data_IF_974429740860
#
_entry.id   IF_974429740860
#
_cell.length_a   1.000
_cell.length_b   1.000
_cell.length_c   1.000
_cell.angle_alpha   90.00
_cell.angle_beta   90.00
_cell.angle_gamma   90.00
#
_symmetry.space_group_name_H-M   'P 1'
#
loop_
_entity.id
_entity.type
_entity.pdbx_description
1 polymer ?
#
# COMPACT_ATOMS: atom_id res chain seq x y z
N UNK A 1 20.39 34.40 4.78
CA UNK A 1 21.65 33.85 4.99
C UNK A 1 21.70 33.26 3.74
N UNK A 2 23.23 33.28 3.40
CA UNK A 2 23.79 32.75 1.89
C UNK A 2 24.52 31.38 2.72
N UNK A 3 23.58 29.86 2.46
CA UNK A 3 24.29 28.82 2.98
C UNK A 3 25.74 28.51 1.59
N UNK A 4 27.14 28.25 2.00
CA UNK A 4 27.86 28.07 1.82
C UNK A 4 27.98 26.62 0.99
N UNK A 5 28.10 26.49 -0.40
CA UNK A 5 28.00 25.63 -1.42
C UNK A 5 29.49 24.60 -0.59
N UNK A 6 28.91 23.44 -0.53
CA UNK A 6 30.02 22.39 -0.46
C UNK A 6 30.16 21.15 -1.23
N UNK A 7 31.62 20.84 -1.79
CA UNK A 7 31.90 20.07 -2.73
C UNK A 7 32.19 18.69 -2.16
N UNK A 8 30.86 17.41 -1.96
CA UNK A 8 30.89 16.31 -1.18
C UNK A 8 31.73 15.80 -2.42
N UNK A 9 32.51 14.25 -1.69
CA UNK A 9 33.27 13.55 -2.55
C UNK A 9 32.82 12.16 -1.74
N UNK A 10 31.57 11.36 -2.51
CA UNK A 10 30.48 10.98 -1.59
C UNK A 10 30.90 9.13 -2.38
N UNK A 11 32.04 8.42 -1.44
CA UNK A 11 32.21 7.33 -1.92
C UNK A 11 30.80 6.04 -1.92
N UNK A 12 30.90 5.50 -3.25
CA UNK A 12 30.17 4.56 -3.19
C UNK A 12 30.57 3.69 -3.80
N UNK A 13 29.57 2.14 -4.47
CA UNK A 13 30.00 1.26 -5.31
C UNK A 13 30.08 1.95 -6.90
N UNK A 14 30.89 1.17 -7.77
CA UNK A 14 31.07 2.23 -9.19
C UNK A 14 29.40 1.63 -9.53
N UNK A 15 28.87 0.35 -9.76
CA UNK A 15 27.61 0.16 -9.87
C UNK A 15 26.20 0.83 -9.68
N UNK A 16 26.51 1.60 -8.21
CA UNK A 16 25.82 2.67 -7.90
C UNK A 16 25.79 4.29 -8.12
N UNK A 17 27.09 4.36 -8.57
CA UNK A 17 26.98 5.48 -9.62
C UNK A 17 27.02 5.67 -10.83
N UNK A 18 26.98 4.37 -11.71
CA UNK A 18 26.73 4.62 -12.99
C UNK A 18 25.49 4.73 -13.07
N UNK A 19 24.53 4.11 -12.18
CA UNK A 19 23.25 4.26 -12.20
C UNK A 19 22.75 5.68 -12.01
N UNK A 20 23.06 6.09 -11.15
CA UNK A 20 22.86 7.84 -10.45
C UNK A 20 23.25 8.30 -11.70
N UNK A 21 24.49 8.51 -12.53
CA UNK A 21 24.60 9.26 -13.11
C UNK A 21 23.82 8.83 -14.73
N UNK A 22 23.90 7.59 -14.91
CA UNK A 22 22.73 7.29 -16.02
C UNK A 22 21.21 8.11 -15.77
N UNK A 23 20.81 8.16 -14.23
CA UNK A 23 19.73 8.96 -14.16
C UNK A 23 19.80 10.06 -14.31
N UNK A 24 20.82 10.68 -13.84
CA UNK A 24 21.51 12.27 -13.91
C UNK A 24 21.47 12.75 -15.40
N UNK A 25 21.63 11.99 -16.31
CA UNK A 25 22.21 11.88 -17.54
C UNK A 25 20.87 11.92 -18.73
N UNK A 26 19.94 11.01 -18.46
CA UNK A 26 18.47 11.13 -18.77
C UNK A 26 17.50 11.99 -18.32
N UNK A 27 18.07 12.53 -17.41
CA UNK A 27 17.21 13.62 -16.77
C UNK A 27 17.16 15.43 -17.07
N UNK A 28 19.21 15.27 -17.86
CA UNK A 28 19.61 16.03 -18.45
C UNK A 28 19.70 17.26 -16.92
N UNK A 29 20.18 16.48 -16.28
CA UNK A 29 20.61 17.22 -14.63
C UNK A 29 21.75 16.93 -14.71
N UNK A 30 22.85 17.48 -13.17
CA UNK A 30 23.88 17.03 -12.26
C UNK A 30 23.28 15.85 -11.15
N UNK A 31 23.88 15.19 -10.80
CA UNK A 31 23.71 14.45 -9.41
C UNK A 31 23.31 14.99 -8.49
N UNK A 32 24.23 16.60 -7.71
CA UNK A 32 23.49 17.53 -7.47
C UNK A 32 22.61 18.05 -7.19
N UNK A 33 21.71 18.29 -8.25
CA UNK A 33 20.15 18.71 -8.59
C UNK A 33 19.08 17.54 -7.99
N UNK A 34 19.68 15.91 -8.58
CA UNK A 34 19.05 15.07 -8.12
C UNK A 34 18.87 14.71 -6.75
N UNK A 35 20.36 15.09 -5.95
CA UNK A 35 20.17 15.06 -4.42
C UNK A 35 19.72 16.34 -3.58
N UNK A 36 19.89 17.01 -4.43
CA UNK A 36 18.94 18.24 -3.55
C UNK A 36 17.15 18.09 -3.71
N UNK A 37 16.98 18.36 -4.94
CA UNK A 37 15.47 17.65 -5.23
C UNK A 37 14.85 17.08 -4.09
N UNK A 38 15.43 15.66 -3.84
CA UNK A 38 14.81 14.83 -2.86
C UNK A 38 14.89 15.20 -1.51
N UNK A 39 16.10 15.89 -1.49
CA UNK A 39 16.42 16.60 0.03
C UNK A 39 15.71 17.75 0.63
N UNK A 40 14.80 18.43 -0.44
CA UNK A 40 14.03 19.39 0.04
C UNK A 40 12.91 19.22 -0.44
N UNK A 41 12.50 17.99 -1.29
CA UNK A 41 10.86 17.50 -1.41
C UNK A 41 10.25 16.46 0.09
N UNK A 42 11.37 15.91 0.47
CA UNK A 42 11.52 14.65 0.99
C UNK A 42 11.41 14.90 2.46
N UNK A 43 10.83 14.68 3.57
CA UNK A 43 11.13 14.15 5.29
C UNK A 43 12.62 13.68 5.15
N UNK A 44 13.15 14.59 6.28
CA UNK A 44 14.13 13.46 6.78
C UNK A 44 14.06 12.18 7.03
N UNK A 45 12.94 12.02 7.73
CA UNK A 45 12.77 10.87 8.05
C UNK A 45 12.92 9.75 7.15
N UNK A 46 12.32 10.01 6.32
CA UNK A 46 11.97 9.14 4.58
C UNK A 46 13.00 9.14 4.37
N UNK A 47 14.55 10.00 3.96
CA UNK A 47 15.55 9.66 3.33
C UNK A 47 16.95 8.63 4.61
N UNK A 48 15.92 9.05 5.71
CA UNK A 48 16.71 8.32 6.71
C UNK A 48 16.62 6.80 7.00
N UNK A 49 14.98 6.67 6.89
CA UNK A 49 14.71 5.46 6.20
C UNK A 49 14.85 4.66 5.02
N UNK A 50 15.15 5.13 4.36
CA UNK A 50 15.85 4.62 3.22
C UNK A 50 17.21 3.77 3.54
N UNK A 51 17.26 2.41 2.59
CA UNK A 51 18.64 1.81 3.01
C UNK A 51 19.95 2.47 2.41
N UNK A 52 21.36 2.56 2.57
CA UNK A 52 22.23 3.56 2.51
C UNK A 52 22.96 1.99 1.35
N UNK A 53 22.81 2.07 0.02
CA UNK A 53 23.85 1.47 -0.40
C UNK A 53 25.68 0.98 -0.04
N UNK A 54 25.61 2.35 0.70
CA UNK A 54 27.10 1.84 1.65
C UNK A 54 28.07 2.38 0.58
N UNK A 55 29.20 2.03 1.08
CA UNK A 55 30.74 2.51 0.68
C UNK A 55 31.17 1.35 -0.65
N UNK A 56 31.63 1.80 -1.40
CA UNK A 56 32.21 0.67 -2.24
C UNK A 56 33.66 -0.19 -1.48
N UNK A 57 33.08 -1.64 -1.87
CA UNK A 57 34.12 -3.42 -1.50
C UNK A 57 35.52 -2.66 -1.61
N UNK A 58 36.40 -3.53 -1.20
CA UNK A 58 38.07 -3.49 -0.94
C UNK A 58 38.48 -3.19 -2.34
N UNK A 59 37.69 -4.69 -3.29
CA UNK A 59 37.98 -4.12 -4.51
C UNK A 59 37.59 -3.16 -5.79
N UNK A 60 36.59 -2.97 -5.41
CA UNK A 60 35.97 -1.73 -5.89
C UNK A 60 36.80 -0.43 -6.28
N UNK A 61 37.42 -0.42 -7.43
CA UNK A 61 38.36 0.18 -7.57
C UNK A 61 38.31 0.78 -9.25
N UNK A 62 38.21 2.04 -9.26
CA UNK A 62 38.03 2.94 -10.82
C UNK A 62 39.84 3.47 -10.74
N UNK A 63 39.80 3.07 -12.14
CA UNK A 63 41.55 3.78 -12.56
C UNK A 63 41.09 5.12 -13.17
N UNK A 64 41.92 6.07 -12.67
CA UNK A 64 41.95 7.38 -13.40
C UNK A 64 43.31 7.71 -13.99
N UNK A 65 43.15 8.38 -15.22
CA UNK A 65 44.74 9.28 -15.01
C UNK A 65 44.76 10.74 -14.77
N UNK A 66 45.65 10.44 -13.76
CA UNK A 66 46.26 12.22 -13.13
C UNK A 66 46.31 13.03 -14.25
N UNK A 67 45.36 13.90 -13.99
CA UNK A 67 45.82 14.93 -14.55
C UNK A 67 46.57 16.30 -14.46
N UNK A 68 47.15 16.23 -13.34
CA UNK A 68 48.25 16.95 -12.66
C UNK A 68 49.16 16.37 -11.50
N UNK A 69 50.01 17.26 -11.03
CA UNK A 69 51.26 16.77 -9.86
C UNK A 69 52.36 16.19 -10.22
N UNK A 70 53.28 15.53 -9.50
CA UNK A 70 54.33 14.81 -9.71
C UNK A 70 53.96 13.43 -11.04
N UNK A 71 52.51 13.21 -10.62
CA UNK A 71 52.49 11.54 -11.15
C UNK A 71 51.50 12.18 -13.06
N UNK A 72 51.59 13.09 -13.07
CA UNK A 72 50.62 13.84 -14.20
C UNK A 72 50.69 12.57 -15.42
N UNK A 73 49.43 12.35 -16.17
CA UNK A 73 49.70 11.14 -16.85
C UNK A 73 49.42 9.38 -16.24
N UNK A 74 49.96 9.12 -14.84
CA UNK A 74 49.95 7.96 -14.68
C UNK A 74 48.50 7.71 -14.46
N UNK A 75 48.23 6.20 -14.84
CA UNK A 75 46.61 5.55 -14.09
C UNK A 75 47.20 5.67 -12.39
N UNK A 76 46.16 5.71 -11.74
CA UNK A 76 45.87 6.06 -10.50
C UNK A 76 44.49 5.01 -9.99
N UNK A 77 44.63 4.03 -9.24
CA UNK A 77 43.56 3.34 -8.25
C UNK A 77 43.00 4.22 -7.58
N UNK A 78 41.62 4.37 -7.57
CA UNK A 78 41.27 5.18 -6.41
C UNK A 78 39.75 4.49 -5.92
N UNK A 79 38.46 4.65 -4.88
CA UNK A 79 37.52 4.34 -4.51
C UNK A 79 36.51 5.04 -5.54
N UNK A 80 35.48 4.71 -6.33
CA UNK A 80 34.84 5.11 -7.16
C UNK A 80 33.87 6.02 -6.04
N UNK A 81 33.58 7.13 -6.92
CA UNK A 81 33.00 8.17 -5.90
C UNK A 81 31.74 9.15 -6.51
N UNK A 82 31.01 9.69 -6.27
CA UNK A 82 30.36 11.13 -6.96
C UNK A 82 30.63 12.37 -6.29
N UNK A 83 30.76 13.06 -7.07
CA UNK A 83 30.90 14.50 -7.13
C UNK A 83 29.88 15.60 -6.44
N UNK A 84 29.37 15.68 -5.74
CA UNK A 84 27.87 16.42 -5.39
C UNK A 84 27.93 17.50 -4.68
N UNK A 85 27.53 19.05 -5.35
CA UNK A 85 27.43 20.23 -4.57
C UNK A 85 26.26 20.78 -3.96
N UNK A 86 26.06 20.78 -2.87
CA UNK A 86 25.32 20.74 -2.16
C UNK A 86 25.59 21.72 -0.76
N UNK A 87 24.70 22.54 -0.27
CA UNK A 87 24.66 23.38 0.87
C UNK A 87 25.24 22.22 2.04
N UNK A 88 26.54 23.01 3.03
CA UNK A 88 27.02 22.38 4.13
C UNK A 88 25.90 21.89 5.11
N UNK A 89 26.40 21.17 5.80
CA UNK A 89 25.40 20.71 6.69
C UNK A 89 25.06 18.70 6.60
N UNK A 90 25.33 18.17 5.25
CA UNK A 90 24.82 16.76 5.06
C UNK A 90 25.83 15.97 4.60
N UNK A 91 25.27 14.81 6.12
CA UNK A 91 26.62 13.43 6.40
C UNK A 91 26.17 12.62 4.74
N UNK A 92 27.39 11.96 4.68
CA UNK A 92 27.47 11.65 3.28
C UNK A 92 26.32 10.31 3.04
N UNK A 93 26.38 9.17 4.71
CA UNK A 93 25.62 8.45 4.19
C UNK A 93 23.76 8.92 3.79
N UNK A 94 23.61 10.24 4.22
CA UNK A 94 22.22 11.23 3.57
C UNK A 94 22.25 10.95 2.20
N UNK A 95 23.34 11.85 1.94
CA UNK A 95 23.30 11.98 0.54
C UNK A 95 23.70 10.49 -0.73
N UNK A 96 23.88 9.34 -0.11
CA UNK A 96 23.50 8.51 -0.73
C UNK A 96 21.95 7.91 -0.50
N UNK A 97 21.31 7.90 0.68
CA UNK A 97 20.29 7.25 1.07
C UNK A 97 19.50 8.05 0.08
N UNK A 98 19.66 9.45 -0.25
CA UNK A 98 18.92 10.21 -1.27
C UNK A 98 18.70 10.00 -2.53
N UNK A 99 19.81 9.57 -2.61
CA UNK A 99 20.48 9.51 -4.20
C UNK A 99 20.01 8.00 -4.77
N UNK A 100 19.56 6.85 -3.41
CA UNK A 100 19.14 5.99 -3.88
C UNK A 100 17.79 5.57 -3.54
N UNK A 101 16.74 6.93 -3.00
CA UNK A 101 15.66 7.06 -2.64
C UNK A 101 15.15 7.12 -3.97
N UNK A 102 16.21 8.67 -4.66
CA UNK A 102 15.84 8.87 -6.33
C UNK A 102 15.51 7.68 -7.57
N UNK A 103 16.64 6.63 -7.25
CA UNK A 103 16.75 5.35 -8.48
C UNK A 103 15.06 4.64 -8.09
N UNK A 104 15.00 4.03 -6.78
CA UNK A 104 14.00 3.68 -6.31
C UNK A 104 12.56 4.06 -7.11
N UNK A 105 12.91 5.19 -6.70
CA UNK A 105 11.65 6.35 -7.65
C UNK A 105 11.35 6.16 -9.16
N UNK A 106 12.45 6.48 -9.40
CA UNK A 106 12.76 6.28 -11.54
C UNK A 106 12.37 4.81 -11.88
N UNK A 107 12.86 3.80 -11.05
CA UNK A 107 12.63 2.45 -11.20
C UNK A 107 10.89 2.06 -11.08
N UNK A 108 10.27 2.79 -10.19
CA UNK A 108 8.63 2.70 -9.68
C UNK A 108 8.83 2.01 -8.41
N UNK A 109 10.06 1.34 -7.84
CA UNK A 109 10.42 0.41 -6.53
C UNK A 109 9.10 1.57 -5.35
N UNK A 110 9.73 2.58 -5.38
CA UNK A 110 8.91 3.90 -4.37
C UNK A 110 8.22 4.77 -5.31
N UNK A 111 6.82 5.26 -4.62
CA UNK A 111 5.95 5.89 -5.18
C UNK A 111 5.96 6.78 -4.07
N UNK A 112 5.99 8.50 -4.80
CA UNK A 112 5.33 9.50 -3.77
C UNK A 112 3.63 9.48 -3.61
N UNK A 113 2.76 9.72 -3.03
CA UNK A 113 1.51 10.08 -2.82
C UNK A 113 1.63 11.28 -2.13
N UNK A 114 0.96 12.51 -2.67
CA UNK A 114 0.75 13.99 -2.77
C UNK A 114 -0.83 13.85 -2.08
N UNK A 115 -0.63 14.20 -1.04
CA UNK A 115 -1.85 14.39 0.27
C UNK A 115 -2.22 16.04 0.34
N UNK A 116 -3.79 16.51 0.21
CA UNK A 116 -3.48 17.39 0.64
C UNK A 116 -3.73 17.97 2.16
N UNK A 117 -2.96 18.75 3.20
CA UNK A 117 -3.24 18.82 4.45
C UNK A 117 -4.44 19.45 4.85
N UNK A 118 -5.63 19.53 4.28
CA UNK A 118 -6.79 19.91 5.09
C UNK A 118 -7.63 19.05 4.73
N UNK A 119 -7.59 17.63 4.34
CA UNK A 119 -8.07 16.45 3.76
C UNK A 119 -7.28 15.60 5.26
N UNK A 120 -8.44 14.30 5.50
CA UNK A 120 -8.08 13.31 6.26
C UNK A 120 -6.98 12.58 5.23
N UNK A 121 -5.54 12.03 5.63
CA UNK A 121 -4.45 11.30 4.62
C UNK A 121 -5.89 9.97 4.20
N UNK A 122 -5.50 9.17 3.08
CA UNK A 122 -5.76 8.02 2.71
C UNK A 122 -5.61 6.84 3.63
N UNK A 123 -4.29 6.79 4.34
CA UNK A 123 -4.57 6.15 5.52
C UNK A 123 -5.30 6.21 6.64
N UNK A 124 -5.28 7.72 7.23
CA UNK A 124 -6.87 7.79 7.69
C UNK A 124 -8.13 7.32 7.50
N UNK A 125 -8.20 7.75 6.76
CA UNK A 125 -9.66 8.03 5.80
C UNK A 125 -9.78 5.82 5.63
N UNK A 126 -8.60 5.14 5.56
CA UNK A 126 -8.76 3.54 5.38
C UNK A 126 -8.72 2.99 7.00
N UNK A 127 -8.34 3.81 7.70
CA UNK A 127 -8.49 3.06 9.17
C UNK A 127 -10.38 3.98 9.80
N UNK A 128 -10.40 5.23 9.75
CA UNK A 128 -11.76 4.94 9.53
C UNK A 128 -13.15 4.75 8.84
N UNK A 129 -12.37 4.20 7.48
CA UNK A 129 -13.44 3.14 6.92
C UNK A 129 -13.53 1.66 7.60
N UNK A 130 -12.30 1.60 7.82
CA UNK A 130 -12.20 0.18 8.79
C UNK A 130 -13.26 -0.02 9.98
N UNK A 131 -13.04 0.91 10.39
CA UNK A 131 -13.64 1.08 11.83
C UNK A 131 -15.29 0.85 11.36
N UNK A 132 -15.48 1.42 10.53
CA UNK A 132 -17.37 1.93 10.34
C UNK A 132 -17.25 0.34 9.74
N UNK A 133 -17.01 -0.42 8.90
CA UNK A 133 -17.31 -1.44 8.42
C UNK A 133 -17.26 -2.42 9.56
N UNK A 134 -16.84 -2.39 10.89
CA UNK A 134 -16.73 -3.08 11.78
C UNK A 134 -17.65 -3.17 12.67
N UNK A 135 -18.20 -1.73 12.79
CA UNK A 135 -19.55 -1.08 13.61
C UNK A 135 -20.72 -1.86 12.89
N UNK A 136 -20.60 -1.29 12.06
CA UNK A 136 -21.75 -2.14 11.10
C UNK A 136 -22.00 -3.21 11.01
N UNK A 137 -20.97 -4.31 10.93
CA UNK A 137 -20.77 -5.79 11.31
C UNK A 137 -21.42 -5.91 12.68
N UNK A 138 -21.08 -5.07 13.85
CA UNK A 138 -21.75 -5.27 15.44
C UNK A 138 -23.19 -5.03 15.11
N UNK A 139 -23.67 -4.31 14.58
CA UNK A 139 -24.72 -3.86 14.13
C UNK A 139 -25.29 -5.14 13.34
N UNK A 140 -24.85 -4.93 12.43
CA UNK A 140 -25.72 -6.33 11.70
C UNK A 140 -25.98 -8.10 12.50
N UNK A 141 -24.96 -8.03 13.32
CA UNK A 141 -24.64 -9.40 13.90
C UNK A 141 -25.49 -9.00 15.15
N UNK A 142 -26.38 -7.76 15.73
CA UNK A 142 -27.04 -7.79 16.81
C UNK A 142 -28.56 -7.71 16.51
N UNK A 143 -28.57 -7.53 15.45
CA UNK A 143 -29.79 -7.56 14.01
C UNK A 143 -30.06 -8.68 13.33
N UNK A 144 -28.82 -9.64 13.53
CA UNK A 144 -29.17 -11.02 12.49
C UNK A 144 -30.07 -12.05 13.14
N UNK A 145 -30.95 -12.13 11.68
CA UNK A 145 -31.50 -13.60 12.38
C UNK A 145 -31.26 -14.82 12.99
N UNK A 146 -31.74 -15.65 14.11
CA UNK A 146 -30.74 -16.32 14.84
C UNK A 146 -31.53 -17.79 14.57
N UNK A 147 -30.61 -18.70 13.68
CA UNK A 147 -31.57 -20.08 12.69
C UNK A 147 -32.32 -20.41 14.36
N UNK A 148 -32.92 -20.82 13.88
CA UNK A 148 -34.40 -21.84 14.61
C UNK A 148 -33.34 -23.12 15.09
N UNK A 149 -33.25 -23.43 16.65
CA UNK A 149 -32.73 -24.59 16.83
C UNK A 149 -33.32 -25.96 16.41
N UNK A 150 -34.65 -25.87 16.13
CA UNK A 150 -35.44 -27.03 15.98
C UNK A 150 -35.46 -27.04 14.32
N UNK A 151 -35.31 -25.96 13.51
CA UNK A 151 -35.55 -25.70 12.12
C UNK A 151 -37.05 -25.47 12.06
N UNK A 152 -37.77 -25.67 11.28
CA UNK A 152 -39.12 -25.16 10.33
C UNK A 152 -39.89 -26.05 10.32
N UNK A 153 -40.92 -26.26 11.57
CA UNK A 153 -42.06 -27.02 11.73
C UNK A 153 -43.65 -26.95 11.38
N UNK A 154 -43.73 -25.27 11.21
CA UNK A 154 -44.77 -24.86 11.19
C UNK A 154 -44.88 -23.34 10.35
N UNK A 155 -46.07 -22.88 9.84
CA UNK A 155 -46.00 -22.07 8.73
C UNK A 155 -45.82 -21.04 9.18
N UNK A 156 -46.19 -20.38 10.47
CA UNK A 156 -45.43 -18.78 11.39
C UNK A 156 -43.78 -19.14 11.50
N UNK A 157 -42.91 -19.85 11.88
CA UNK A 157 -41.48 -20.33 11.74
C UNK A 157 -41.02 -20.36 10.15
N UNK A 158 -42.09 -20.74 8.94
CA UNK A 158 -41.46 -20.68 7.95
C UNK A 158 -41.86 -18.99 7.35
N UNK A 159 -42.84 -18.14 7.60
CA UNK A 159 -42.94 -16.83 7.71
C UNK A 159 -41.75 -15.81 8.19
N UNK A 160 -41.23 -16.81 9.42
CA UNK A 160 -40.23 -15.52 10.21
C UNK A 160 -38.79 -16.10 9.63
N UNK A 161 -38.81 -17.29 9.22
CA UNK A 161 -36.91 -17.70 8.60
C UNK A 161 -37.09 -16.79 7.35
N UNK A 162 -38.33 -16.45 6.64
CA UNK A 162 -38.12 -15.47 5.29
C UNK A 162 -38.29 -14.00 6.27
N UNK A 163 -38.59 -13.53 7.15
CA UNK A 163 -38.63 -12.05 7.51
C UNK A 163 -40.07 -11.18 7.15
N UNK A 164 -41.21 -12.44 7.15
CA UNK A 164 -42.62 -12.20 7.31
C UNK A 164 -43.06 -12.19 8.76
N UNK A 165 -43.91 -11.34 8.65
CA UNK A 165 -44.97 -12.02 10.06
C UNK A 165 -45.51 -12.90 10.64
N UNK A 166 -45.84 -13.58 11.19
CA UNK A 166 -46.13 -15.25 11.27
C UNK A 166 -48.02 -14.68 11.14
N UNK A 167 -48.77 -13.92 10.79
CA UNK A 167 -50.23 -13.88 10.48
C UNK A 167 -49.83 -12.94 9.11
N UNK A 168 -49.05 -12.57 8.18
CA UNK A 168 -49.00 -12.22 6.86
C UNK A 168 -49.61 -12.98 6.07
N UNK A 169 -49.99 -12.86 5.20
CA UNK A 169 -50.35 -13.57 3.83
C UNK A 169 -49.33 -13.45 2.65
N UNK A 170 -48.19 -13.48 2.50
CA UNK A 170 -47.43 -12.65 1.61
C UNK A 170 -48.00 -13.64 0.07
N UNK A 171 -47.71 -12.79 -0.70
CA UNK A 171 -48.48 -13.47 -2.42
C UNK A 171 -46.94 -14.97 -2.82
N UNK A 172 -47.36 -15.54 -3.55
CA UNK A 172 -45.94 -16.02 -3.90
C UNK A 172 -44.89 -15.97 -4.63
N UNK A 173 -45.31 -14.77 -5.28
CA UNK A 173 -44.25 -13.97 -5.71
C UNK A 173 -43.73 -13.15 -4.83
N UNK A 174 -43.90 -12.47 -3.50
CA UNK A 174 -43.12 -11.88 -3.00
C UNK A 174 -42.24 -13.18 -1.53
N UNK A 175 -43.43 -14.16 -1.48
CA UNK A 175 -42.07 -15.35 -0.71
C UNK A 175 -41.00 -15.70 -1.81
N UNK A 176 -41.19 -16.31 -3.51
CA UNK A 176 -40.32 -16.16 -4.01
C UNK A 176 -39.34 -15.12 -4.43
N UNK A 177 -39.60 -13.95 -4.27
CA UNK A 177 -38.64 -13.08 -4.71
C UNK A 177 -37.84 -12.92 -2.94
N UNK A 178 -38.16 -13.14 -2.02
CA UNK A 178 -37.78 -12.87 -0.64
C UNK A 178 -36.79 -14.15 -0.05
N UNK A 179 -37.15 -15.41 -0.92
CA UNK A 179 -36.07 -16.68 -1.38
C UNK A 179 -34.96 -16.00 -1.72
N UNK A 180 -35.13 -15.71 -2.93
CA UNK A 180 -33.80 -15.88 -3.66
C UNK A 180 -33.16 -14.26 -3.03
N UNK A 181 -33.28 -13.41 -2.61
CA UNK A 181 -32.46 -12.42 -2.62
C UNK A 181 -32.01 -13.08 -0.98
N UNK A 182 -32.14 -13.86 0.22
CA UNK A 182 -32.00 -14.54 1.27
C UNK A 182 -30.90 -15.84 0.98
N UNK A 183 -31.22 -16.08 -0.15
CA UNK A 183 -30.58 -17.42 -0.54
C UNK A 183 -29.39 -17.23 -1.09
N UNK A 184 -29.10 -15.91 -1.96
CA UNK A 184 -27.99 -15.58 -2.64
C UNK A 184 -27.00 -14.82 -1.78
N UNK A 185 -27.41 -14.05 -0.38
CA UNK A 185 -26.66 -13.83 0.30
C UNK A 185 -25.79 -14.91 1.14
N UNK A 186 -26.97 -16.07 1.89
CA UNK A 186 -26.65 -17.39 2.81
C UNK A 186 -26.06 -18.22 1.86
N UNK A 187 -26.21 -18.46 0.48
CA UNK A 187 -25.67 -19.68 0.34
C UNK A 187 -23.99 -20.02 0.43
N UNK A 188 -24.15 -21.48 0.65
CA UNK A 188 -22.42 -21.87 0.89
C UNK A 188 -21.41 -21.53 0.57
N UNK A 189 -21.22 -21.23 -0.75
CA UNK A 189 -20.20 -20.66 -1.51
C UNK A 189 -20.47 -19.14 -1.78
N UNK A 190 -21.22 -18.46 -0.82
CA UNK A 190 -21.22 -16.95 -0.82
C UNK A 190 -19.91 -16.53 0.14
N UNK A 191 -19.45 -15.30 0.60
CA UNK A 191 -18.14 -15.01 1.31
C UNK A 191 -19.26 -15.08 3.00
N UNK A 192 -20.22 -15.11 3.05
CA UNK A 192 -21.35 -14.75 3.99
C UNK A 192 -21.91 -15.78 4.00
N UNK A 193 -21.93 -17.24 3.77
CA UNK A 193 -22.42 -18.44 3.62
C UNK A 193 -22.89 -18.79 4.52
N UNK A 194 -24.00 -19.52 5.18
CA UNK A 194 -24.16 -20.03 6.36
C UNK A 194 -25.29 -21.51 6.05
N UNK A 195 -24.41 -22.32 5.76
CA UNK A 195 -25.29 -23.70 6.09
C UNK A 195 -26.65 -24.12 6.66
N UNK A 196 -26.94 -23.77 8.21
CA UNK A 196 -27.76 -23.65 8.74
C UNK A 196 -28.72 -22.89 8.36
N UNK A 197 -28.87 -21.60 8.06
CA UNK A 197 -29.56 -20.91 7.61
C UNK A 197 -29.81 -20.52 6.37
N UNK A 198 -29.18 -21.81 5.50
CA UNK A 198 -29.73 -22.20 4.11
C UNK A 198 -30.79 -23.38 4.13
N UNK A 199 -30.38 -24.29 4.88
CA UNK A 199 -31.13 -25.48 5.03
C UNK A 199 -32.67 -25.21 5.42
N UNK A 200 -32.62 -23.91 6.44
CA UNK A 200 -34.01 -23.40 7.05
C UNK A 200 -34.61 -22.62 5.76
N UNK A 201 -33.78 -22.15 5.29
CA UNK A 201 -34.28 -21.20 4.42
C UNK A 201 -35.42 -22.09 3.08
N UNK A 202 -34.61 -23.05 2.73
CA UNK A 202 -35.18 -24.10 1.88
C UNK A 202 -36.23 -24.96 2.76
N UNK A 203 -36.25 -25.52 4.00
CA UNK A 203 -37.85 -25.78 5.06
C UNK A 203 -38.76 -24.63 4.74
N UNK A 204 -38.19 -23.32 4.39
CA UNK A 204 -39.18 -22.90 4.94
C UNK A 204 -40.32 -22.41 3.13
N UNK A 205 -39.33 -22.08 2.64
CA UNK A 205 -40.22 -22.42 1.05
C UNK A 205 -40.71 -23.23 0.88
N UNK A 206 -40.37 -24.72 1.03
CA UNK A 206 -40.74 -25.93 1.09
C UNK A 206 -42.24 -26.03 1.89
N UNK A 207 -42.22 -25.59 2.81
CA UNK A 207 -43.69 -25.28 3.63
C UNK A 207 -44.30 -25.08 3.22
N UNK A 208 -44.34 -23.42 2.62
CA UNK A 208 -45.18 -22.61 1.76
C UNK A 208 -45.37 -22.68 0.83
N UNK A 209 -45.09 -23.79 -0.13
CA UNK A 209 -45.41 -24.01 -1.37
C UNK A 209 -46.17 -25.50 -1.38
N UNK A 210 -45.82 -26.33 -0.33
CA UNK A 210 -46.64 -27.36 -0.18
C UNK A 210 -47.78 -27.38 0.74
N UNK A 211 -47.67 -26.69 1.74
CA UNK A 211 -49.22 -26.48 2.49
C UNK A 211 -50.05 -25.43 1.66
N UNK A 212 -51.54 -26.02 1.23
CA UNK A 212 -52.67 -25.79 0.52
C UNK A 212 -52.79 -24.14 1.43
#
# INVERSE_FOLDING_TARGET
>A
MTERKKSYAVPCAAAFRDAVMALAASRNVNVGDIARSVMLILPEAAIAATPDPGEPAANDRETIILKSGPSAGKPWRRKPRLQVRLPAGHPIENIRRALNLALAMDSGEQTLMIEASDKPSAKQRQSQLAEEIERLRAVNSALAFTPLEQGVRNRAEAHYVLGFAPKEAPSRSAINAKYRMLASIHHPDSPYGDHRRMSQLNDAIGFLRNSP
#
